data_IF_555985640241
#
_entry.id   IF_555985640241
#
_cell.length_a   1.000
_cell.length_b   1.000
_cell.length_c   1.000
_cell.angle_alpha   90.00
_cell.angle_beta   90.00
_cell.angle_gamma   90.00
#
_symmetry.space_group_name_H-M   'P 1'
#
loop_
_entity.id
_entity.type
_entity.pdbx_description
1 polymer ?
#
# COMPACT_ATOMS: atom_id res chain seq x y z
N UNK A 1 11.01 -17.51 -12.00
CA UNK A 1 10.71 -16.04 -11.60
C UNK A 1 12.00 -15.27 -12.17
N UNK A 2 12.26 -14.33 -12.69
CA UNK A 2 13.13 -13.53 -13.36
C UNK A 2 13.42 -12.69 -12.13
N UNK A 3 14.52 -12.16 -11.11
CA UNK A 3 14.63 -11.33 -10.38
C UNK A 3 14.64 -10.04 -11.09
N UNK A 4 13.76 -9.20 -10.63
CA UNK A 4 13.40 -7.89 -11.60
C UNK A 4 15.21 -7.08 -10.86
N UNK A 5 15.96 -6.41 -12.14
CA UNK A 5 16.85 -5.34 -11.91
C UNK A 5 17.10 -4.89 -10.17
N UNK A 6 15.68 -4.25 -10.81
CA UNK A 6 15.18 -3.02 -9.75
C UNK A 6 15.30 -3.36 -7.88
N UNK A 7 14.89 -4.74 -7.94
CA UNK A 7 14.93 -5.38 -6.11
C UNK A 7 16.44 -5.93 -5.67
N UNK A 8 17.24 -5.57 -6.82
CA UNK A 8 18.79 -6.39 -6.16
C UNK A 8 18.95 -5.32 -5.21
N UNK A 9 19.40 -5.48 -3.79
CA UNK A 9 20.10 -4.94 -2.65
C UNK A 9 20.71 -3.53 -2.90
N UNK A 10 21.38 -4.12 -3.85
CA UNK A 10 22.32 -2.10 -4.06
C UNK A 10 21.53 -1.59 -4.74
N UNK A 11 21.13 -1.57 -5.92
CA UNK A 11 19.65 -0.90 -6.78
C UNK A 11 18.40 -0.46 -5.93
N UNK A 12 18.10 -1.31 -5.16
CA UNK A 12 17.03 -0.78 -4.44
C UNK A 12 17.13 0.37 -3.66
N UNK A 13 18.41 0.18 -2.69
CA UNK A 13 18.81 0.70 -1.75
C UNK A 13 18.97 2.08 -1.98
N UNK A 14 19.73 2.20 -3.64
CA UNK A 14 20.24 3.71 -4.34
C UNK A 14 18.62 3.86 -4.58
N UNK A 15 17.77 3.85 -4.88
CA UNK A 15 16.36 4.22 -5.46
C UNK A 15 15.75 4.62 -4.17
N UNK A 16 15.75 4.08 -3.11
CA UNK A 16 15.18 4.31 -1.44
C UNK A 16 15.90 5.50 -1.20
N UNK A 17 17.17 5.50 -1.43
CA UNK A 17 18.27 6.92 -1.31
C UNK A 17 17.97 8.22 -2.00
N UNK A 18 17.40 8.00 -3.38
CA UNK A 18 17.18 8.92 -3.81
C UNK A 18 16.00 9.81 -3.90
N UNK A 19 14.53 8.65 -3.62
CA UNK A 19 13.83 9.09 -2.94
C UNK A 19 13.37 9.68 -2.08
N UNK A 20 14.36 9.30 -0.89
CA UNK A 20 14.70 10.54 0.30
C UNK A 20 15.09 11.61 0.23
N UNK A 21 16.26 11.42 -0.50
CA UNK A 21 17.06 12.93 -0.96
C UNK A 21 15.83 13.93 -1.47
N UNK A 22 15.62 13.33 -2.47
CA UNK A 22 14.60 14.52 -3.62
C UNK A 22 13.32 14.75 -2.51
N UNK A 23 12.91 13.96 -1.67
CA UNK A 23 11.94 14.90 -0.67
C UNK A 23 12.36 15.66 0.35
N UNK A 24 13.43 15.03 0.92
CA UNK A 24 13.79 15.97 1.96
C UNK A 24 15.00 17.73 1.24
N UNK A 25 15.57 17.44 0.07
CA UNK A 25 15.78 18.83 -0.66
C UNK A 25 14.37 19.86 -1.26
N UNK A 26 13.24 19.43 -0.79
CA UNK A 26 12.31 20.49 -1.25
C UNK A 26 11.98 21.32 -0.33
N UNK A 27 11.93 22.31 -0.77
CA UNK A 27 11.65 23.06 0.56
C UNK A 27 10.16 23.69 1.01
N UNK A 28 10.33 23.39 2.43
CA UNK A 28 8.87 23.59 2.91
C UNK A 28 8.00 23.63 2.38
N UNK A 29 7.50 22.31 1.98
CA UNK A 29 6.34 21.97 0.44
C UNK A 29 5.16 21.47 1.76
N UNK A 30 4.91 22.02 2.93
CA UNK A 30 3.37 21.89 3.90
C UNK A 30 3.38 23.69 3.99
N UNK A 31 1.89 24.05 3.80
CA UNK A 31 1.39 25.03 5.10
C UNK A 31 1.16 24.80 6.15
N UNK A 32 1.12 25.65 7.26
CA UNK A 32 0.44 25.23 8.56
C UNK A 32 -0.75 24.08 8.13
N UNK A 33 -1.79 24.48 7.96
CA UNK A 33 -2.81 23.32 7.48
C UNK A 33 -2.28 22.46 7.37
N UNK A 34 -1.49 22.10 5.85
CA UNK A 34 -1.07 20.53 5.51
C UNK A 34 -0.11 20.11 6.51
N UNK A 35 0.91 20.37 7.67
CA UNK A 35 1.75 20.61 8.76
C UNK A 35 0.66 19.48 9.55
N UNK A 36 -0.77 20.06 10.09
CA UNK A 36 -1.21 19.70 10.97
C UNK A 36 -1.97 18.23 10.99
N UNK A 37 -2.64 18.00 8.99
CA UNK A 37 -2.99 17.07 8.69
C UNK A 37 -2.25 15.65 7.97
N UNK A 38 -1.75 14.69 8.65
CA UNK A 38 -0.93 14.14 8.61
C UNK A 38 -1.54 13.25 7.10
N UNK A 39 -3.13 13.35 6.29
CA UNK A 39 -3.12 13.03 5.11
C UNK A 39 -2.99 13.84 4.21
N UNK A 40 -3.31 15.64 4.57
CA UNK A 40 -2.67 16.08 3.83
C UNK A 40 -0.93 16.63 3.57
N UNK A 41 -0.42 15.91 4.68
CA UNK A 41 1.24 16.31 4.24
C UNK A 41 1.65 14.66 3.53
N UNK A 42 0.64 13.07 3.18
CA UNK A 42 0.26 12.28 3.13
C UNK A 42 0.71 12.74 1.73
N UNK A 43 -0.39 13.54 1.17
CA UNK A 43 -0.60 13.57 -0.07
C UNK A 43 0.05 14.62 -1.00
N UNK A 44 1.22 15.57 -0.25
CA UNK A 44 2.08 16.38 -0.89
C UNK A 44 3.19 15.36 -1.09
N UNK A 45 3.73 14.43 -0.37
CA UNK A 45 4.45 13.77 0.01
C UNK A 45 4.57 12.82 -1.85
N UNK A 46 2.84 12.32 -1.74
CA UNK A 46 2.95 11.43 -2.98
C UNK A 46 3.13 12.21 -4.28
N UNK A 47 2.87 13.48 -4.51
CA UNK A 47 2.63 14.46 -5.30
C UNK A 47 4.12 14.44 -6.01
N UNK A 48 4.58 14.82 -4.71
CA UNK A 48 6.30 15.07 -5.20
C UNK A 48 6.81 13.88 -5.49
N UNK A 49 7.11 12.85 -5.21
CA UNK A 49 7.62 11.57 -5.58
C UNK A 49 6.60 11.46 -6.96
N UNK A 50 5.41 11.62 -7.73
CA UNK A 50 4.67 11.03 -8.63
C UNK A 50 5.69 12.19 -9.29
N UNK A 51 5.77 12.83 -9.81
CA UNK A 51 6.53 13.86 -10.15
C UNK A 51 7.81 13.80 -10.95
N UNK A 52 8.36 13.10 -9.48
CA UNK A 52 9.79 13.19 -9.76
C UNK A 52 10.40 11.44 -9.86
N UNK A 53 9.55 11.01 -10.07
CA UNK A 53 10.33 9.64 -9.74
C UNK A 53 10.29 8.55 -10.91
N UNK A 54 10.15 9.28 -12.07
CA UNK A 54 10.62 8.92 -13.49
C UNK A 54 12.00 9.35 -13.43
N UNK A 55 12.34 10.60 -12.99
CA UNK A 55 14.24 10.78 -12.98
C UNK A 55 14.49 9.73 -12.19
N UNK A 56 14.23 9.21 -10.91
CA UNK A 56 14.71 8.64 -9.85
C UNK A 56 15.47 7.23 -10.71
N UNK A 57 14.37 6.94 -11.37
CA UNK A 57 14.32 5.35 -11.91
C UNK A 57 15.33 5.61 -13.44
N UNK A 58 15.07 7.00 -13.76
CA UNK A 58 16.43 6.78 -15.63
C UNK A 58 15.92 5.85 -15.99
N UNK A 59 17.30 5.49 -16.06
CA UNK A 59 17.86 3.79 -17.59
C UNK A 59 16.97 2.78 -17.01
N UNK A 60 16.14 2.21 -16.33
CA UNK A 60 15.80 1.51 -15.99
C UNK A 60 14.14 1.43 -16.37
N UNK A 61 13.97 2.60 -17.41
CA UNK A 61 12.45 2.39 -17.28
C UNK A 61 12.82 2.44 -18.99
N UNK A 62 11.59 1.85 -19.48
CA UNK A 62 11.10 1.89 -20.86
C UNK A 62 9.74 2.49 -21.52
N UNK A 63 8.81 2.46 -20.58
CA UNK A 63 7.51 3.03 -20.79
C UNK A 63 7.30 3.71 -19.29
N UNK A 64 7.12 5.03 -18.97
CA UNK A 64 6.09 5.52 -17.84
C UNK A 64 5.11 6.34 -18.36
N UNK A 65 3.75 6.31 -17.73
CA UNK A 65 2.83 6.69 -18.24
C UNK A 65 1.92 7.17 -17.25
N UNK A 66 1.20 8.48 -17.00
CA UNK A 66 -0.04 8.83 -16.32
C UNK A 66 -1.34 8.06 -16.71
N UNK A 67 -1.31 7.53 -17.58
CA UNK A 67 -2.28 6.47 -18.25
C UNK A 67 -2.17 5.24 -17.98
N UNK A 68 -1.14 4.72 -17.57
CA UNK A 68 -0.91 3.50 -17.02
C UNK A 68 -1.71 3.64 -15.28
N UNK A 69 -1.24 4.67 -14.78
CA UNK A 69 -1.79 4.57 -13.56
C UNK A 69 -2.94 4.63 -13.12
N UNK A 70 -3.93 5.35 -14.19
CA UNK A 70 -5.16 5.66 -14.03
C UNK A 70 -5.91 4.26 -14.34
N UNK A 71 -5.25 3.69 -14.86
CA UNK A 71 -6.16 2.25 -15.66
C UNK A 71 -5.60 1.27 -14.41
N UNK A 72 -4.23 1.33 -13.65
CA UNK A 72 -4.06 0.03 -12.37
C UNK A 72 -4.82 0.76 -11.54
N UNK A 73 -5.37 1.97 -11.25
CA UNK A 73 -5.38 2.49 -10.13
C UNK A 73 -4.53 2.58 -9.04
N UNK A 74 -3.57 3.07 -9.00
CA UNK A 74 -2.60 3.11 -8.35
C UNK A 74 -1.88 4.29 -8.22
N UNK A 75 -0.85 4.86 -7.48
CA UNK A 75 0.03 6.42 -7.73
C UNK A 75 0.81 6.51 -8.89
N UNK A 76 1.28 5.35 -9.09
CA UNK A 76 2.60 5.31 -10.53
C UNK A 76 2.21 3.43 -11.08
N UNK A 77 2.83 3.83 -12.14
CA UNK A 77 2.95 2.82 -13.00
C UNK A 77 3.76 3.07 -14.27
N UNK A 78 4.90 2.25 -13.97
CA UNK A 78 6.19 1.67 -15.33
C UNK A 78 6.34 0.55 -15.86
N UNK A 79 6.67 0.13 -17.04
CA UNK A 79 7.29 -0.80 -17.63
C UNK A 79 8.72 -0.61 -17.82
N UNK A 80 9.29 -1.73 -17.44
CA UNK A 80 11.19 -1.69 -17.31
C UNK A 80 11.80 -1.92 -18.42
N UNK A 81 12.75 -2.14 -18.91
CA UNK A 81 13.36 -2.43 -20.43
C UNK A 81 13.19 -3.79 -20.49
N UNK A 82 13.01 -4.84 -19.38
CA UNK A 82 12.67 -6.44 -19.54
C UNK A 82 11.43 -6.31 -19.92
N UNK A 83 10.23 -5.46 -19.73
CA UNK A 83 8.81 -5.98 -19.77
C UNK A 83 8.40 -6.17 -18.62
N UNK A 84 8.99 -5.76 -17.62
CA UNK A 84 8.43 -6.47 -16.34
C UNK A 84 7.36 -5.02 -15.91
N UNK A 85 5.95 -5.23 -15.67
CA UNK A 85 5.39 -3.94 -15.12
C UNK A 85 5.14 -3.91 -14.30
N UNK A 86 5.37 -2.69 -13.44
CA UNK A 86 5.44 -1.89 -12.04
C UNK A 86 4.08 -1.11 -11.81
N UNK A 87 3.15 -1.65 -10.66
CA UNK A 87 2.25 -0.64 -10.20
C UNK A 87 2.81 -0.41 -8.48
N UNK A 88 2.88 0.74 -8.36
CA UNK A 88 3.50 1.24 -6.89
C UNK A 88 2.46 2.06 -6.76
N UNK A 89 2.39 1.58 -5.54
CA UNK A 89 1.40 2.25 -4.34
C UNK A 89 2.02 3.04 -3.08
N UNK A 90 2.01 4.56 -3.34
CA UNK A 90 2.86 5.20 -2.27
C UNK A 90 2.07 5.18 -0.85
N UNK A 91 2.61 4.83 0.42
CA UNK A 91 2.02 4.39 1.97
C UNK A 91 3.05 5.56 2.40
N UNK A 92 2.31 6.69 2.96
CA UNK A 92 3.23 7.71 4.07
C UNK A 92 2.86 7.38 5.31
N UNK A 93 4.02 7.06 6.54
CA UNK A 93 3.38 7.48 8.53
C UNK A 93 3.99 8.43 9.00
N UNK A 94 3.74 8.89 9.48
CA UNK A 94 3.99 9.89 10.29
C UNK A 94 4.51 9.22 11.86
N UNK A 95 5.61 9.25 12.07
CA UNK A 95 5.89 8.29 13.05
C UNK A 95 5.25 8.75 14.40
N UNK A 96 4.88 9.86 15.01
CA UNK A 96 4.21 10.00 16.07
C UNK A 96 2.47 10.50 16.15
N UNK A 97 2.06 10.03 14.64
CA UNK A 97 1.01 9.35 14.76
C UNK A 97 0.34 8.18 15.40
N UNK A 98 -0.24 8.65 15.77
CA UNK A 98 -1.67 7.26 16.01
C UNK A 98 -1.16 6.11 14.93
N UNK A 99 -2.03 4.83 15.90
CA UNK A 99 -1.91 3.76 14.77
C UNK A 99 -2.98 3.66 14.44
N UNK A 100 -2.59 3.16 13.04
CA UNK A 100 -3.23 3.45 11.62
C UNK A 100 -3.15 1.90 10.86
N UNK A 101 -4.29 1.36 10.53
CA UNK A 101 -3.64 -0.04 9.61
C UNK A 101 -4.44 0.73 7.77
N UNK A 102 -3.58 1.15 7.02
CA UNK A 102 -3.50 1.36 5.41
C UNK A 102 -3.92 0.20 5.19
N UNK A 103 -4.63 0.49 4.07
CA UNK A 103 -5.17 -0.65 2.67
C UNK A 103 -4.10 -0.14 2.28
N UNK A 104 -3.55 -1.61 1.53
CA UNK A 104 -2.81 -1.67 0.14
C UNK A 104 -3.54 -2.43 -0.95
N UNK A 105 -4.26 -3.12 -0.80
CA UNK A 105 -5.01 -3.70 -2.28
C UNK A 105 -5.94 -4.92 -1.84
N UNK A 106 -6.81 -4.59 -2.65
CA UNK A 106 -8.03 -5.86 -2.84
C UNK A 106 -7.70 -7.22 -3.32
N UNK A 107 -7.98 -8.10 -2.41
CA UNK A 107 -7.44 -9.64 -2.40
C UNK A 107 -7.46 -10.02 -4.04
N UNK A 108 -8.55 -9.34 -4.70
CA UNK A 108 -8.96 -10.26 -5.89
C UNK A 108 -8.34 -9.32 -6.83
N UNK A 109 -8.17 -8.49 -6.90
CA UNK A 109 -6.96 -7.06 -7.29
C UNK A 109 -5.78 -8.22 -7.84
N UNK A 110 -5.32 -7.84 -6.60
CA UNK A 110 -3.58 -8.65 -6.63
C UNK A 110 -3.64 -10.00 -7.24
N UNK A 111 -5.10 -11.37 -6.73
CA UNK A 111 -4.27 -12.63 -7.47
C UNK A 111 -4.49 -12.26 -8.68
N UNK A 112 -5.39 -11.31 -9.54
CA UNK A 112 -5.51 -11.32 -10.86
C UNK A 112 -4.61 -10.95 -11.38
N UNK A 113 -3.56 -9.71 -10.68
CA UNK A 113 -2.42 -8.93 -11.36
C UNK A 113 -1.43 -10.10 -11.32
N UNK A 114 -1.33 -10.84 -10.22
CA UNK A 114 -0.20 -11.59 -10.36
C UNK A 114 -0.36 -13.43 -11.34
N UNK A 115 -1.75 -13.34 -12.00
CA UNK A 115 -1.52 -14.43 -13.25
C UNK A 115 -0.56 -13.89 -14.40
N UNK A 116 0.03 -12.76 -14.41
CA UNK A 116 1.13 -12.73 -14.96
C UNK A 116 2.28 -12.21 -14.56
N UNK A 117 3.21 -13.39 -14.61
CA UNK A 117 4.65 -13.13 -13.90
C UNK A 117 5.23 -12.10 -13.76
N UNK A 118 5.07 -11.82 -15.03
CA UNK A 118 5.79 -9.75 -14.91
C UNK A 118 5.39 -8.72 -14.69
N UNK A 119 4.50 -8.85 -13.85
CA UNK A 119 3.98 -7.90 -13.15
C UNK A 119 3.97 -7.75 -11.69
N UNK A 120 4.40 -6.91 -11.18
CA UNK A 120 5.09 -6.44 -9.76
C UNK A 120 3.99 -5.36 -9.40
N UNK A 121 3.67 -5.62 -8.14
CA UNK A 121 2.56 -4.74 -7.17
C UNK A 121 4.36 -4.57 -6.20
N UNK A 122 4.04 -3.08 -6.12
CA UNK A 122 5.11 -2.47 -5.59
C UNK A 122 4.54 -1.35 -4.32
N UNK A 123 5.03 -1.31 -3.36
CA UNK A 123 4.94 -0.50 -2.12
C UNK A 123 5.95 0.49 -1.70
N UNK A 124 5.49 1.52 -1.89
CA UNK A 124 6.59 2.89 -1.84
C UNK A 124 6.14 3.27 -0.08
N UNK A 125 6.72 2.95 0.80
CA UNK A 125 6.44 3.49 1.75
C UNK A 125 8.10 4.51 2.46
N UNK A 126 7.32 5.31 2.81
CA UNK A 126 7.89 6.58 3.58
C UNK A 126 7.29 7.16 5.06
N UNK A 127 8.70 6.78 5.88
CA UNK A 127 8.21 7.51 7.36
C UNK A 127 8.81 8.48 7.51
N UNK A 128 7.98 9.50 7.90
CA UNK A 128 8.27 11.29 8.55
C UNK A 128 8.05 11.46 9.49
N UNK A 129 8.68 12.93 10.19
CA UNK A 129 8.70 13.82 11.27
C UNK A 129 8.19 14.75 10.52
N UNK A 130 7.41 15.81 11.21
CA UNK A 130 7.08 17.49 10.68
C UNK A 130 7.62 18.20 12.12
N UNK A 131 7.77 19.68 11.78
CA UNK A 131 8.27 20.18 12.36
C UNK A 131 8.15 21.51 11.94
N UNK A 132 6.91 22.39 12.18
CA UNK A 132 6.40 23.60 12.06
C UNK A 132 6.44 22.52 10.32
N UNK A 133 6.60 23.73 9.66
CA UNK A 133 5.97 23.66 7.74
C UNK A 133 7.55 22.73 7.07
N UNK A 134 7.85 21.94 7.84
CA UNK A 134 9.20 21.05 7.16
C UNK A 134 8.92 19.92 7.63
N UNK A 135 8.49 19.02 6.60
CA UNK A 135 8.59 17.38 6.67
C UNK A 135 10.19 16.93 6.44
N UNK A 136 10.37 16.33 7.39
CA UNK A 136 11.86 15.58 7.41
C UNK A 136 11.73 13.87 6.49
N UNK A 137 11.91 13.62 5.87
CA UNK A 137 11.71 11.77 5.58
C UNK A 137 13.21 11.11 6.68
N UNK A 138 12.78 10.07 7.16
CA UNK A 138 13.53 9.27 8.15
C UNK A 138 13.77 8.06 7.47
N UNK A 139 13.06 8.11 6.48
CA UNK A 139 13.09 6.28 6.22
C UNK A 139 12.28 5.79 4.87
N UNK A 140 12.89 5.14 3.32
CA UNK A 140 12.12 5.12 2.61
C UNK A 140 12.44 3.72 2.32
N UNK A 141 11.06 2.90 2.11
CA UNK A 141 10.86 1.25 1.45
C UNK A 141 10.54 1.32 0.28
N UNK A 142 11.28 0.59 -1.12
CA UNK A 142 10.32 0.26 -1.92
C UNK A 142 10.89 -1.22 -2.65
N UNK A 143 9.93 -1.96 -2.37
CA UNK A 143 9.78 -3.31 -2.25
C UNK A 143 8.53 -3.74 -2.92
N UNK A 144 8.57 -5.26 -3.55
CA UNK A 144 7.40 -5.56 -3.71
C UNK A 144 6.29 -6.65 -2.60
N UNK A 145 4.99 -6.37 -2.41
CA UNK A 145 4.09 -6.74 -1.45
C UNK A 145 4.65 -7.80 -1.08
N UNK A 146 4.86 -8.97 -1.59
CA UNK A 146 5.85 -10.22 -1.68
C UNK A 146 6.99 -10.44 -0.71
N UNK A 147 8.05 -9.09 -0.63
CA UNK A 147 8.60 -8.98 0.50
C UNK A 147 8.00 -8.82 1.87
N UNK A 148 6.65 -8.32 2.06
CA UNK A 148 6.25 -7.93 3.13
C UNK A 148 5.94 -9.35 3.94
N UNK A 149 6.25 -8.96 4.65
CA UNK A 149 6.08 -10.67 5.85
C UNK A 149 3.72 -10.73 6.46
N UNK A 150 3.82 -11.61 6.47
CA UNK A 150 2.23 -11.55 6.56
C UNK A 150 2.08 -11.54 8.38
N UNK A 151 2.89 -11.91 8.80
CA UNK A 151 2.88 -11.37 10.17
C UNK A 151 2.84 -10.25 10.75
N UNK A 152 2.95 -9.30 9.77
CA UNK A 152 2.83 -7.62 9.58
C UNK A 152 1.66 -7.06 8.78
N UNK A 153 0.61 -8.51 7.86
CA UNK A 153 -0.13 -7.68 6.89
C UNK A 153 -1.90 -8.54 7.40
N UNK A 154 -2.52 -8.19 7.34
CA UNK A 154 -3.83 -8.61 7.89
C UNK A 154 -5.53 -8.21 6.70
N UNK A 155 -6.58 -8.79 6.71
CA UNK A 155 -7.30 -8.94 6.08
C UNK A 155 -8.41 -7.85 6.51
N UNK A 156 -8.23 -6.58 5.63
CA UNK A 156 -9.96 -5.76 6.14
C UNK A 156 -11.08 -6.44 5.38
N UNK A 157 -12.12 -6.43 6.54
CA UNK A 157 -13.87 -6.78 6.02
C UNK A 157 -14.31 -5.65 4.83
N UNK A 158 -13.59 -5.56 3.44
CA UNK A 158 -14.29 -4.28 2.59
C UNK A 158 -14.58 -5.41 1.09
N UNK A 159 -15.06 -4.99 0.84
CA UNK A 159 -15.98 -6.27 -0.20
C UNK A 159 -15.56 -7.22 -0.28
N UNK A 160 -14.70 -8.21 -1.01
CA UNK A 160 -14.23 -9.46 -1.12
C UNK A 160 -13.25 -10.01 -0.07
N UNK A 161 -12.63 -8.74 1.00
CA UNK A 161 -11.36 -8.74 1.55
C UNK A 161 -10.61 -7.71 1.32
N UNK A 162 -9.32 -7.12 1.84
CA UNK A 162 -8.40 -5.81 1.39
C UNK A 162 -7.32 -6.25 2.35
N UNK A 163 -6.33 -6.22 1.23
CA UNK A 163 -4.63 -6.71 2.48
C UNK A 163 -4.35 -5.50 2.72
N UNK A 164 -4.56 -5.35 4.03
CA UNK A 164 -3.84 -3.97 4.67
C UNK A 164 -2.25 -4.12 5.94
N UNK A 165 -1.85 -3.05 5.97
CA UNK A 165 -0.63 -3.15 7.16
C UNK A 165 -1.42 -3.21 8.66
N UNK A 166 -0.75 -4.57 9.20
CA UNK A 166 -1.40 -4.62 10.73
C UNK A 166 -0.51 -3.66 11.60
N UNK A 167 0.48 -3.11 11.11
CA UNK A 167 0.92 -1.85 12.12
C UNK A 167 1.83 -0.84 11.03
N UNK A 168 1.80 -0.15 11.12
CA UNK A 168 2.75 1.09 9.69
C UNK A 168 4.05 1.08 11.10
N UNK A 169 4.23 1.12 12.25
CA UNK A 169 4.91 1.45 12.59
C UNK A 169 6.06 0.15 12.75
N UNK A 170 5.58 -1.22 12.08
CA UNK A 170 6.35 -2.11 12.44
C UNK A 170 5.97 -2.82 10.89
N UNK A 171 7.58 -2.79 10.34
CA UNK A 171 6.98 -3.56 9.04
C UNK A 171 8.08 -4.37 9.33
N UNK A 172 7.30 -5.55 8.77
CA UNK A 172 9.15 -6.91 8.47
C UNK A 172 9.34 -7.02 7.41
N UNK A 173 10.61 -6.75 6.56
CA UNK A 173 10.70 -7.22 4.78
C UNK A 173 11.48 -8.35 5.38
N UNK A 174 11.11 -9.15 3.99
CA UNK A 174 12.00 -10.28 3.77
C UNK A 174 12.50 -10.29 2.34
N UNK A 175 13.41 -9.91 1.48
CA UNK A 175 13.68 -9.69 0.24
C UNK A 175 13.88 -11.49 0.15
N UNK A 176 14.34 -12.47 0.95
CA UNK A 176 14.24 -14.15 0.39
C UNK A 176 12.86 -14.76 0.21
N UNK A 177 12.24 -13.92 0.39
CA UNK A 177 10.68 -14.48 -0.09
C UNK A 177 10.26 -14.84 -1.11
N UNK A 178 9.77 -15.53 -1.48
CA UNK A 178 9.33 -15.75 -3.03
C UNK A 178 8.02 -15.81 -3.07
N UNK A 179 7.63 -15.16 -4.40
CA UNK A 179 6.04 -14.82 -4.39
C UNK A 179 4.95 -15.93 -4.31
N UNK A 180 5.82 -17.14 -4.82
CA UNK A 180 4.98 -18.35 -5.21
C UNK A 180 4.57 -18.60 -3.29
N UNK A 181 6.04 -18.79 -2.49
CA UNK A 181 5.89 -18.97 -0.98
C UNK A 181 4.69 -17.91 -0.65
N UNK A 182 4.93 -16.80 -0.92
CA UNK A 182 4.08 -15.51 -0.37
C UNK A 182 2.60 -16.04 -0.50
N UNK A 183 2.40 -16.14 -2.22
CA UNK A 183 0.83 -16.18 -2.80
C UNK A 183 0.31 -17.50 -1.63
N UNK A 184 0.86 -18.87 -1.55
CA UNK A 184 0.17 -19.90 -0.79
C UNK A 184 -0.17 -19.42 0.26
N UNK A 185 0.67 -18.38 1.38
CA UNK A 185 0.21 -17.88 2.25
C UNK A 185 -0.44 -17.14 2.52
N UNK A 186 -0.88 -16.40 1.47
CA UNK A 186 -2.08 -15.83 1.01
C UNK A 186 -3.27 -16.22 0.91
N UNK A 187 -3.39 -17.31 0.79
CA UNK A 187 -4.29 -18.03 -0.44
C UNK A 187 -5.06 -18.92 1.51
N UNK A 188 -3.74 -19.69 2.04
CA UNK A 188 -4.12 -19.67 3.46
C UNK A 188 -4.57 -19.34 4.17
N UNK A 189 -4.47 -18.02 4.56
CA UNK A 189 -4.96 -16.24 4.96
C UNK A 189 -6.40 -16.33 4.72
N UNK A 190 -6.70 -16.17 3.42
CA UNK A 190 -7.77 -16.04 2.89
C UNK A 190 -9.01 -17.18 3.39
N UNK A 191 -8.42 -17.90 3.16
CA UNK A 191 -9.37 -19.43 3.56
C UNK A 191 -9.51 -19.48 5.01
N UNK A 192 -8.86 -19.16 6.01
CA UNK A 192 -8.78 -18.82 7.65
C UNK A 192 -9.62 -17.35 7.51
N UNK A 193 -9.95 -16.71 6.72
CA UNK A 193 -10.66 -15.11 7.14
C UNK A 193 -11.99 -15.31 6.71
N UNK A 194 -12.30 -16.01 5.35
CA UNK A 194 -13.84 -16.03 5.29
C UNK A 194 -14.67 -16.39 5.92
N UNK A 195 -14.51 -18.08 6.87
CA UNK A 195 -15.38 -18.53 8.08
C UNK A 195 -15.65 -17.35 9.05
N UNK A 196 -15.08 -16.63 9.40
CA UNK A 196 -14.85 -15.67 10.17
C UNK A 196 -15.70 -14.86 10.31
N UNK A 197 -16.02 -14.31 8.71
CA UNK A 197 -16.63 -13.71 8.27
C UNK A 197 -18.08 -13.59 8.39
N UNK A 198 -18.23 -15.20 7.92
CA UNK A 198 -19.66 -16.00 7.71
C UNK A 198 -20.24 -15.79 8.72
N UNK A 199 -19.45 -16.32 10.43
CA UNK A 199 -20.04 -16.26 11.50
C UNK A 199 -20.55 -14.84 11.75
N UNK A 200 -19.52 -13.65 11.38
CA UNK A 200 -19.79 -11.85 11.70
C UNK A 200 -21.32 -11.61 11.05
N UNK A 201 -21.14 -12.12 9.87
CA UNK A 201 -22.52 -11.60 8.98
C UNK A 201 -24.15 -12.43 9.22
N UNK A 202 -23.77 -13.85 9.99
CA UNK A 202 -24.86 -14.52 10.71
C UNK A 202 -25.21 -13.61 12.04
N UNK A 203 -24.46 -13.06 12.63
CA UNK A 203 -24.85 -12.71 13.96
C UNK A 203 -25.39 -11.07 13.33
N UNK A 204 -25.09 -10.50 12.67
CA UNK A 204 -25.88 -9.37 12.11
C UNK A 204 -26.93 -9.37 11.56
N UNK A 205 -27.71 -10.45 10.82
CA UNK A 205 -28.47 -10.88 10.42
C UNK A 205 -29.72 -11.00 11.87
N UNK A 206 -29.31 -11.86 12.64
CA UNK A 206 -30.03 -12.20 13.93
C UNK A 206 -30.16 -10.90 14.31
N UNK A 207 -29.46 -9.78 14.74
CA UNK A 207 -29.38 -8.88 15.23
C UNK A 207 -30.48 -7.85 14.48
N UNK A 208 -30.16 -8.00 13.25
CA UNK A 208 -31.13 -7.15 12.41
C UNK A 208 -32.63 -6.84 12.25
N UNK A 209 -32.79 -8.73 12.22
CA UNK A 209 -34.25 -9.43 12.59
C UNK A 209 -35.05 -8.72 14.28
N UNK A 210 -33.64 -8.67 15.34
CA UNK A 210 -34.74 -8.45 16.18
C UNK A 210 -35.21 -6.96 16.50
N UNK A 211 -34.30 -6.07 15.62
CA UNK A 211 -34.43 -4.38 15.51
C UNK A 211 -35.97 -4.61 14.27
N UNK A 212 -35.70 -5.40 13.73
CA UNK A 212 -37.50 -5.43 12.49
C UNK A 212 -38.40 -5.55 13.55
N UNK A 213 -38.34 -6.92 14.36
CA UNK A 213 -39.71 -7.47 15.31
C UNK A 213 -40.20 -6.34 16.29
N UNK A 214 -38.61 -5.08 16.81
CA UNK A 214 -39.22 -4.07 17.49
C UNK A 214 -40.23 -3.19 16.55
N UNK A 215 -39.37 -2.78 15.59
CA UNK A 215 -40.52 -1.55 15.09
C UNK A 215 -41.90 -2.00 14.53
N UNK A 216 -41.78 -3.62 14.22
CA UNK A 216 -43.12 -4.04 13.54
C UNK A 216 -44.50 -4.34 14.34
N UNK A 217 -43.74 -4.19 16.09
CA UNK A 217 -44.91 -4.24 17.01
C UNK A 217 -45.17 -2.58 17.39
N UNK A 218 -44.71 -1.84 16.97
CA UNK A 218 -44.94 -0.40 17.23
C UNK A 218 -46.12 -0.31 16.27
N UNK A 219 -47.32 0.77 17.08
CA UNK A 219 -48.27 1.19 16.69
C UNK A 219 -48.07 2.26 15.52
N UNK A 220 -48.53 2.31 14.00
CA UNK A 220 -48.82 3.76 13.79
C UNK A 220 -49.06 5.13 14.44
N UNK A 221 -48.34 5.39 14.43
CA UNK A 221 -48.44 7.54 14.98
C UNK A 221 -49.30 8.04 14.21
#
# INVERSE_FOLDING_TARGET
MKKSPIFVPATRKAIEGKVRDLLNHQADFLSDKTAESTRAAGDAIQSIIESGFAGILGDFIHEYSDHFARRAMADLAFKDKLGNYYVVDVKTHRENAAFSMPNLISVDRLARFYEDDANFFVILMVKYTVSGIRATISQVHFVPIEHLSWERLTIGALGNGQIQIANSKQIKIDPAKSRRSWMLEFCDTMLAFYPREIVKIRGRIAQFEKVRAFWTAKPEV
#
